data_IF_115590171285
#
_entry.id   IF_115590171285
#
_cell.length_a   1.000
_cell.length_b   1.000
_cell.length_c   1.000
_cell.angle_alpha   90.00
_cell.angle_beta   90.00
_cell.angle_gamma   90.00
#
_symmetry.space_group_name_H-M   'P 1'
#
loop_
_entity.id
_entity.type
_entity.pdbx_description
1 polymer ?
#
# COMPACT_ATOMS: atom_id res chain seq x y z
N UNK A 1 -55.04 -64.66 -14.66
CA UNK A 1 -54.72 -63.66 -13.29
C UNK A 1 -53.75 -63.80 -13.09
N UNK A 2 -53.24 -62.48 -12.52
CA UNK A 2 -53.12 -61.39 -11.25
C UNK A 2 -51.85 -62.30 -9.92
N UNK A 3 -51.11 -61.57 -10.22
CA UNK A 3 -51.08 -60.28 -9.27
C UNK A 3 -49.29 -59.37 -9.48
N UNK A 4 -50.03 -58.20 -10.52
CA UNK A 4 -48.74 -57.05 -9.84
C UNK A 4 -48.84 -56.92 -8.53
N UNK A 5 -48.12 -56.31 -7.65
CA UNK A 5 -47.88 -55.91 -6.29
C UNK A 5 -47.28 -54.21 -6.42
N UNK A 6 -48.54 -53.03 -6.68
CA UNK A 6 -47.70 -51.87 -6.51
C UNK A 6 -48.13 -51.34 -5.53
N UNK A 7 -47.19 -51.04 -4.53
CA UNK A 7 -46.96 -50.22 -3.37
C UNK A 7 -45.94 -48.83 -4.08
N UNK A 8 -46.62 -48.07 -4.38
CA UNK A 8 -45.82 -46.72 -4.91
C UNK A 8 -45.64 -46.14 -2.95
N UNK A 9 -44.50 -45.65 -2.90
CA UNK A 9 -43.39 -44.88 -2.03
C UNK A 9 -43.07 -43.72 -2.64
N UNK A 10 -43.84 -42.64 -2.94
CA UNK A 10 -43.47 -41.31 -3.21
C UNK A 10 -43.06 -40.76 -2.56
N UNK A 11 -41.60 -39.94 -2.84
CA UNK A 11 -40.58 -39.53 -2.37
C UNK A 11 -40.48 -38.38 -3.29
N UNK A 12 -40.92 -37.19 -3.74
CA UNK A 12 -40.14 -36.12 -4.60
C UNK A 12 -39.30 -35.41 -4.22
N UNK A 13 -37.96 -35.70 -4.07
CA UNK A 13 -37.22 -35.11 -4.08
C UNK A 13 -36.72 -34.41 -5.41
N UNK A 14 -36.95 -32.99 -5.55
CA UNK A 14 -36.74 -32.15 -6.65
C UNK A 14 -35.04 -31.20 -6.79
N UNK A 15 -34.02 -32.46 -6.72
CA UNK A 15 -32.71 -32.32 -7.19
C UNK A 15 -33.09 -31.48 -8.99
N UNK A 16 -32.44 -30.74 -8.63
CA UNK A 16 -32.68 -29.91 -10.16
C UNK A 16 -30.91 -30.12 -10.50
N UNK A 17 -30.71 -31.16 -10.80
CA UNK A 17 -29.36 -31.37 -11.30
C UNK A 17 -29.40 -30.93 -12.85
N UNK A 18 -28.34 -29.94 -12.71
CA UNK A 18 -28.03 -29.49 -14.03
C UNK A 18 -27.54 -30.25 -15.14
N UNK A 19 -28.41 -30.99 -16.09
CA UNK A 19 -27.41 -31.73 -17.05
C UNK A 19 -26.22 -31.04 -17.53
N UNK A 20 -25.14 -30.99 -17.14
CA UNK A 20 -23.92 -31.09 -18.12
C UNK A 20 -23.77 -31.85 -18.98
N UNK A 21 -24.42 -32.05 -19.84
CA UNK A 21 -23.66 -32.81 -21.08
C UNK A 21 -22.58 -33.56 -20.61
N UNK A 22 -22.41 -34.43 -20.29
CA UNK A 22 -21.14 -35.57 -19.55
C UNK A 22 -20.74 -35.86 -21.91
N UNK A 23 -20.07 -34.63 -22.15
CA UNK A 23 -18.97 -34.59 -23.25
C UNK A 23 -18.63 -36.33 -23.13
N UNK A 24 -19.27 -37.50 -23.66
CA UNK A 24 -18.96 -38.73 -24.05
C UNK A 24 -18.08 -37.94 -25.20
N UNK A 25 -16.86 -37.29 -24.84
CA UNK A 25 -15.43 -37.76 -25.59
C UNK A 25 -15.36 -39.34 -25.77
N UNK A 26 -15.53 -40.17 -26.70
CA UNK A 26 -15.99 -41.39 -27.03
C UNK A 26 -14.15 -41.37 -27.89
N UNK A 27 -13.10 -41.32 -27.39
CA UNK A 27 -11.60 -40.94 -27.55
C UNK A 27 -12.16 -42.78 -28.44
N UNK A 28 -11.99 -42.63 -29.52
CA UNK A 28 -11.74 -43.91 -30.64
C UNK A 28 -10.81 -44.33 -30.35
N UNK A 29 -10.34 -45.24 -29.08
CA UNK A 29 -9.32 -46.22 -29.60
C UNK A 29 -8.99 -46.26 -30.75
N UNK A 30 -7.78 -45.53 -31.91
CA UNK A 30 -7.78 -46.38 -32.96
C UNK A 30 -6.31 -47.02 -32.72
N UNK A 31 -6.79 -48.05 -32.10
CA UNK A 31 -5.85 -49.37 -31.79
C UNK A 31 -6.01 -50.11 -32.89
N UNK A 32 -5.92 -50.10 -33.91
CA UNK A 32 -6.16 -50.47 -34.86
C UNK A 32 -4.94 -50.69 -35.80
N UNK A 33 -4.47 -51.77 -36.64
CA UNK A 33 -3.23 -52.87 -37.33
C UNK A 33 -3.85 -52.81 -38.32
N UNK A 34 -3.21 -53.08 -39.81
CA UNK A 34 -3.54 -53.55 -41.06
C UNK A 34 -2.28 -54.53 -40.78
N UNK A 35 -2.94 -55.93 -41.53
CA UNK A 35 -2.56 -57.41 -41.56
C UNK A 35 -2.53 -57.85 -42.95
N UNK A 36 -1.73 -58.47 -43.00
CA UNK A 36 -1.48 -58.65 -45.07
C UNK A 36 -0.82 -60.32 -44.88
N UNK A 37 -1.19 -60.99 -46.23
CA UNK A 37 -0.70 -61.89 -45.80
C UNK A 37 -0.71 -62.66 -47.50
N UNK A 38 -0.48 -64.17 -47.55
CA UNK A 38 -0.84 -65.02 -48.53
C UNK A 38 -0.82 -66.39 -48.32
N UNK A 39 -2.20 -66.99 -48.79
CA UNK A 39 -2.51 -68.27 -47.93
C UNK A 39 -2.64 -69.32 -49.86
N UNK A 40 -1.95 -70.60 -49.23
CA UNK A 40 -1.90 -71.51 -50.63
C UNK A 40 -2.56 -72.72 -49.96
N UNK A 41 -2.87 -73.49 -50.47
CA UNK A 41 -3.17 -74.81 -50.56
C UNK A 41 -2.46 -75.63 -49.86
N UNK A 42 -2.50 -77.23 -49.58
CA UNK A 42 -1.51 -78.16 -49.58
C UNK A 42 -0.84 -78.11 -51.02
N UNK A 43 -0.82 -78.32 -51.69
CA UNK A 43 -0.32 -78.77 -53.04
C UNK A 43 0.34 -76.89 -53.64
N UNK A 44 0.43 -75.99 -52.64
CA UNK A 44 0.80 -75.09 -53.04
C UNK A 44 0.34 -73.70 -53.75
N UNK A 45 -1.07 -74.21 -54.26
CA UNK A 45 -1.71 -73.49 -55.12
C UNK A 45 -1.98 -71.85 -54.31
N UNK A 46 -2.46 -70.92 -55.02
CA UNK A 46 -2.95 -69.70 -54.04
C UNK A 46 -4.74 -70.03 -53.99
N UNK A 47 -5.33 -69.52 -52.92
CA UNK A 47 -6.30 -70.10 -52.29
C UNK A 47 -7.22 -68.56 -53.34
N UNK A 48 -8.34 -68.83 -53.76
CA UNK A 48 -9.43 -67.45 -54.28
C UNK A 48 -10.79 -67.56 -53.69
N UNK A 49 -10.92 -67.43 -52.18
CA UNK A 49 -11.95 -67.89 -51.84
C UNK A 49 -12.45 -66.75 -50.57
N UNK A 50 -13.13 -66.73 -50.05
CA UNK A 50 -13.48 -66.46 -48.73
C UNK A 50 -13.65 -66.86 -48.01
N UNK A 51 -12.87 -66.75 -47.11
CA UNK A 51 -12.83 -67.51 -45.55
C UNK A 51 -12.87 -66.89 -44.33
N UNK A 52 -13.43 -67.70 -42.89
CA UNK A 52 -13.53 -67.07 -42.24
C UNK A 52 -11.94 -66.95 -41.22
N UNK A 53 -11.06 -65.95 -40.98
CA UNK A 53 -9.97 -65.66 -40.25
C UNK A 53 -10.37 -65.40 -38.94
N UNK A 54 -9.54 -66.15 -37.84
CA UNK A 54 -9.76 -65.90 -36.40
C UNK A 54 -8.48 -65.42 -36.42
N UNK A 55 -7.77 -64.60 -36.37
CA UNK A 55 -7.10 -63.44 -35.32
C UNK A 55 -6.74 -63.37 -33.92
N UNK A 56 -5.79 -63.88 -33.18
CA UNK A 56 -5.06 -63.49 -31.66
C UNK A 56 -4.44 -63.21 -31.20
N UNK A 57 -4.25 -62.27 -30.54
CA UNK A 57 -3.28 -61.40 -30.39
C UNK A 57 -2.46 -61.96 -28.63
N UNK A 58 -1.25 -62.51 -28.57
CA UNK A 58 -0.81 -63.31 -27.53
C UNK A 58 0.30 -62.40 -26.87
N UNK A 59 0.47 -62.76 -25.62
CA UNK A 59 1.55 -61.56 -24.49
C UNK A 59 2.77 -62.64 -24.81
N UNK A 60 4.45 -62.00 -24.17
CA UNK A 60 5.39 -63.29 -24.41
C UNK A 60 5.19 -64.05 -23.27
N UNK A 61 4.20 -64.71 -22.80
CA UNK A 61 4.41 -65.89 -21.93
C UNK A 61 2.77 -66.77 -22.50
N UNK A 62 2.93 -66.20 -24.18
CA UNK A 62 1.30 -67.29 -24.57
C UNK A 62 0.41 -67.19 -24.39
N UNK A 63 0.16 -66.10 -23.44
CA UNK A 63 -1.15 -65.70 -23.07
C UNK A 63 -1.71 -64.96 -24.40
N UNK A 64 -3.19 -65.32 -24.21
CA UNK A 64 -4.30 -64.83 -25.39
C UNK A 64 -5.06 -63.78 -24.86
N UNK A 65 -4.74 -62.47 -25.47
CA UNK A 65 -5.24 -61.08 -24.68
C UNK A 65 -6.19 -60.65 -25.62
N UNK A 66 -6.21 -60.49 -27.16
CA UNK A 66 -7.15 -60.71 -28.04
C UNK A 66 -7.92 -61.35 -28.92
N UNK A 67 -9.10 -61.61 -29.40
CA UNK A 67 -9.57 -62.39 -30.56
C UNK A 67 -10.64 -61.77 -31.60
N UNK A 68 -9.89 -61.61 -32.81
CA UNK A 68 -10.91 -61.25 -34.00
C UNK A 68 -10.75 -62.15 -34.95
N UNK A 69 -12.75 -62.45 -35.51
CA UNK A 69 -13.11 -63.69 -36.54
C UNK A 69 -13.45 -62.43 -37.27
N UNK A 70 -12.65 -62.06 -38.81
CA UNK A 70 -13.28 -61.80 -40.01
C UNK A 70 -13.50 -62.68 -41.41
N UNK A 71 -14.75 -62.71 -41.66
CA UNK A 71 -14.93 -63.65 -43.24
C UNK A 71 -14.12 -62.40 -44.43
N UNK A 72 -12.89 -62.96 -44.44
CA UNK A 72 -11.64 -62.45 -46.02
C UNK A 72 -11.61 -63.01 -46.71
N UNK A 73 -11.84 -61.58 -47.81
CA UNK A 73 -11.84 -62.43 -49.16
C UNK A 73 -10.47 -62.48 -49.61
N UNK A 74 -10.03 -63.66 -50.31
CA UNK A 74 -8.62 -63.43 -50.78
C UNK A 74 -8.61 -63.59 -52.25
N UNK A 75 -7.88 -62.98 -53.00
CA UNK A 75 -7.63 -62.84 -54.49
C UNK A 75 -6.05 -63.51 -54.66
N UNK A 76 -6.06 -64.58 -55.64
CA UNK A 76 -4.78 -65.07 -55.92
C UNK A 76 -3.94 -65.00 -54.94
N UNK A 77 -4.56 -65.86 -54.03
CA UNK A 77 -3.28 -66.22 -52.59
C UNK A 77 -3.73 -64.70 -51.91
N UNK A 78 -3.75 -63.35 -51.84
CA UNK A 78 -3.21 -62.18 -51.63
C UNK A 78 -4.06 -61.72 -50.30
N UNK A 79 -4.87 -61.46 -49.44
CA UNK A 79 -5.37 -61.01 -48.80
C UNK A 79 -4.87 -59.48 -47.51
N UNK A 80 -5.17 -58.39 -47.29
CA UNK A 80 -5.02 -57.56 -46.63
C UNK A 80 -6.18 -56.73 -45.86
N UNK A 81 -6.13 -56.57 -44.67
CA UNK A 81 -7.32 -56.00 -43.92
C UNK A 81 -6.81 -54.94 -42.39
N UNK A 82 -7.81 -54.34 -42.00
CA UNK A 82 -7.77 -53.87 -40.80
C UNK A 82 -8.06 -54.64 -39.28
N UNK A 83 -7.06 -54.59 -38.38
CA UNK A 83 -8.00 -55.72 -37.49
C UNK A 83 -8.18 -54.39 -36.24
N UNK A 84 -9.18 -54.89 -35.20
CA UNK A 84 -9.50 -53.83 -34.08
C UNK A 84 -10.09 -52.59 -34.48
N UNK A 85 -10.80 -52.26 -35.30
CA UNK A 85 -11.54 -51.54 -35.73
C UNK A 85 -12.56 -50.95 -34.79
N UNK A 86 -13.43 -52.44 -34.60
CA UNK A 86 -14.73 -52.13 -33.82
C UNK A 86 -14.33 -51.54 -32.11
N UNK A 87 -14.93 -50.58 -32.15
CA UNK A 87 -15.60 -50.10 -30.11
C UNK A 87 -15.63 -51.29 -29.51
N UNK A 88 -16.43 -52.47 -30.06
CA UNK A 88 -16.84 -53.46 -29.25
C UNK A 88 -15.87 -54.43 -28.32
N UNK A 89 -14.38 -54.12 -29.49
CA UNK A 89 -13.21 -55.37 -28.86
C UNK A 89 -12.21 -54.61 -28.97
N UNK A 90 -11.77 -53.41 -28.85
CA UNK A 90 -10.63 -52.91 -29.10
C UNK A 90 -8.93 -53.54 -28.94
N UNK A 91 -8.17 -53.57 -29.49
CA UNK A 91 -6.78 -54.77 -29.32
C UNK A 91 -6.43 -53.90 -28.05
N UNK A 92 -5.84 -54.55 -27.26
CA UNK A 92 -5.54 -54.04 -25.83
C UNK A 92 -3.97 -53.50 -25.61
N UNK A 93 -3.50 -52.47 -26.40
CA UNK A 93 -2.25 -52.25 -26.77
C UNK A 93 -2.43 -51.66 -25.50
N UNK A 94 -0.88 -51.23 -24.82
CA UNK A 94 -0.20 -50.72 -23.27
C UNK A 94 0.99 -50.06 -23.77
N UNK A 95 0.92 -48.79 -23.46
CA UNK A 95 2.44 -47.91 -23.40
C UNK A 95 3.84 -48.79 -22.85
N UNK A 96 4.92 -49.12 -23.74
CA UNK A 96 5.56 -49.75 -23.09
C UNK A 96 5.99 -50.77 -23.21
N UNK A 97 4.48 -51.76 -23.76
CA UNK A 97 4.41 -53.19 -23.64
C UNK A 97 5.20 -54.13 -24.09
N UNK A 98 5.73 -55.49 -24.06
CA UNK A 98 7.06 -56.13 -24.50
C UNK A 98 6.22 -56.61 -25.82
N UNK A 99 6.87 -57.56 -26.52
CA UNK A 99 6.52 -58.11 -27.71
C UNK A 99 5.39 -58.55 -27.72
N UNK A 100 4.25 -58.29 -28.89
CA UNK A 100 3.36 -59.38 -29.03
C UNK A 100 3.10 -60.52 -30.44
N UNK A 101 2.64 -61.27 -30.37
CA UNK A 101 2.47 -62.15 -30.86
C UNK A 101 1.20 -62.35 -31.42
N UNK A 102 1.65 -62.53 -33.71
CA UNK A 102 -0.59 -62.86 -33.62
C UNK A 102 -0.47 -64.33 -34.96
N UNK A 103 -1.44 -64.60 -34.30
CA UNK A 103 -1.77 -65.97 -34.62
C UNK A 103 -3.11 -65.75 -35.41
N UNK A 104 -2.61 -66.48 -36.88
CA UNK A 104 -3.87 -67.13 -37.85
C UNK A 104 -4.49 -68.56 -37.49
N UNK A 105 -5.82 -68.77 -37.39
CA UNK A 105 -6.56 -69.82 -37.74
C UNK A 105 -7.22 -69.12 -39.08
N UNK A 106 -7.51 -70.07 -39.69
CA UNK A 106 -8.29 -70.32 -41.25
C UNK A 106 -9.65 -71.70 -40.78
N UNK A 107 -10.60 -70.81 -41.08
CA UNK A 107 -12.08 -71.60 -40.88
C UNK A 107 -11.98 -73.14 -39.03
N UNK A 108 -11.52 -73.85 -39.61
CA UNK A 108 -11.86 -75.07 -39.10
C UNK A 108 -10.30 -75.81 -38.38
N UNK A 109 -9.34 -75.20 -39.01
CA UNK A 109 -8.30 -75.19 -39.39
C UNK A 109 -7.28 -74.93 -37.88
N UNK A 110 -6.19 -76.07 -37.13
CA UNK A 110 -4.85 -75.73 -36.37
C UNK A 110 -4.81 -74.03 -36.53
N UNK A 111 -4.28 -73.02 -35.40
CA UNK A 111 -3.52 -72.65 -35.53
C UNK A 111 -2.39 -72.34 -36.06
N UNK A 112 -1.74 -71.46 -37.15
CA UNK A 112 -0.88 -71.60 -37.90
C UNK A 112 0.44 -71.88 -36.45
N UNK A 113 1.58 -72.07 -36.94
CA UNK A 113 2.69 -72.15 -36.38
C UNK A 113 4.00 -71.84 -37.42
N UNK A 114 4.96 -70.74 -37.13
CA UNK A 114 5.34 -70.64 -35.77
C UNK A 114 4.34 -69.07 -35.90
N UNK A 115 3.78 -68.23 -34.43
CA UNK A 115 3.52 -66.96 -34.32
C UNK A 115 4.21 -66.00 -34.91
N UNK A 116 3.81 -65.00 -35.72
CA UNK A 116 4.81 -63.93 -35.84
C UNK A 116 4.87 -62.76 -34.89
N UNK A 117 5.87 -62.43 -34.53
CA UNK A 117 6.22 -61.18 -33.73
C UNK A 117 5.55 -59.83 -34.29
N UNK A 118 4.81 -59.11 -33.91
CA UNK A 118 4.09 -57.76 -34.08
C UNK A 118 4.76 -56.87 -32.89
N UNK A 119 5.76 -56.08 -33.53
CA UNK A 119 6.83 -55.01 -32.61
C UNK A 119 5.79 -53.93 -32.34
N UNK A 120 6.06 -53.78 -31.01
CA UNK A 120 5.10 -52.39 -30.16
C UNK A 120 5.55 -50.99 -31.27
N UNK A 121 4.37 -50.93 -31.80
CA UNK A 121 4.76 -49.23 -32.30
C UNK A 121 4.52 -48.33 -30.93
N UNK A 122 5.50 -47.57 -31.40
CA UNK A 122 5.66 -46.63 -30.28
C UNK A 122 5.16 -45.41 -30.52
N UNK A 123 3.59 -45.62 -30.10
CA UNK A 123 2.62 -44.59 -29.88
C UNK A 123 3.80 -43.22 -28.78
N UNK A 124 4.09 -42.24 -29.80
CA UNK A 124 4.35 -41.39 -28.80
C UNK A 124 3.51 -40.71 -27.58
N UNK A 125 3.86 -41.66 -26.31
CA UNK A 125 3.09 -41.93 -25.43
C UNK A 125 3.91 -40.15 -24.55
N UNK A 126 2.66 -39.58 -24.57
CA UNK A 126 2.60 -38.11 -23.65
C UNK A 126 3.68 -37.83 -22.84
N UNK A 127 4.43 -37.24 -22.99
CA UNK A 127 5.94 -36.40 -21.91
C UNK A 127 4.88 -36.32 -20.12
N UNK A 128 5.05 -37.61 -20.26
CA UNK A 128 4.23 -37.99 -18.62
C UNK A 128 4.66 -36.74 -17.50
N UNK A 129 5.53 -36.60 -17.66
CA UNK A 129 6.19 -35.39 -17.21
C UNK A 129 7.65 -34.88 -18.18
N UNK A 130 7.73 -33.39 -17.73
CA UNK A 130 8.63 -32.59 -18.20
C UNK A 130 9.30 -33.11 -17.07
N UNK A 131 10.78 -33.54 -17.27
CA UNK A 131 12.00 -33.67 -16.74
C UNK A 131 12.12 -32.43 -15.79
N UNK A 132 12.75 -32.60 -14.71
CA UNK A 132 13.60 -31.11 -14.65
C UNK A 132 14.55 -30.55 -15.53
N UNK A 133 14.34 -28.78 -15.36
CA UNK A 133 15.50 -28.06 -16.33
C UNK A 133 14.86 -28.55 -17.99
N UNK A 134 14.15 -29.19 -18.57
CA UNK A 134 13.77 -29.49 -19.74
C UNK A 134 13.38 -28.11 -20.44
N UNK A 135 12.78 -27.50 -19.70
CA UNK A 135 12.17 -26.18 -20.68
C UNK A 135 13.17 -24.85 -20.07
N UNK A 136 13.89 -24.76 -21.40
CA UNK A 136 15.08 -23.68 -21.27
C UNK A 136 14.22 -22.45 -21.84
N UNK A 137 15.53 -21.35 -21.77
CA UNK A 137 14.61 -20.39 -22.40
C UNK A 137 14.62 -20.01 -23.86
N UNK A 138 14.93 -20.78 -24.45
CA UNK A 138 15.32 -21.11 -25.92
C UNK A 138 14.13 -21.79 -26.53
N UNK A 139 13.38 -22.85 -25.52
CA UNK A 139 12.02 -23.19 -25.56
C UNK A 139 11.13 -22.72 -25.19
N UNK A 140 10.77 -21.54 -24.93
CA UNK A 140 9.88 -20.42 -24.46
C UNK A 140 10.25 -19.80 -25.90
N UNK A 141 8.84 -19.57 -26.97
CA UNK A 141 8.73 -18.40 -27.35
C UNK A 141 9.02 -16.91 -26.59
N UNK A 142 9.13 -15.63 -27.04
CA UNK A 142 9.12 -14.49 -26.26
C UNK A 142 7.67 -14.12 -25.78
N UNK A 143 7.26 -13.76 -24.75
CA UNK A 143 5.43 -13.27 -23.99
C UNK A 143 4.80 -14.72 -24.01
N UNK A 144 5.51 -16.03 -24.69
CA UNK A 144 5.19 -17.10 -24.04
C UNK A 144 3.97 -17.28 -22.63
N UNK A 145 5.05 -16.53 -21.55
CA UNK A 145 4.94 -17.21 -20.09
C UNK A 145 3.78 -15.65 -19.85
N UNK A 146 2.75 -15.64 -19.99
CA UNK A 146 2.20 -14.18 -19.46
C UNK A 146 1.75 -14.53 -17.94
N UNK A 147 1.41 -12.82 -17.21
CA UNK A 147 1.14 -13.08 -16.15
C UNK A 147 -0.31 -14.34 -15.43
N UNK A 148 -1.25 -14.69 -16.18
CA UNK A 148 -2.31 -15.68 -16.48
C UNK A 148 -1.55 -17.32 -16.13
N UNK A 149 -0.35 -17.26 -16.77
CA UNK A 149 0.47 -18.56 -16.53
C UNK A 149 1.30 -18.66 -15.37
N UNK A 150 1.49 -17.65 -14.60
CA UNK A 150 2.05 -17.57 -13.13
C UNK A 150 0.93 -17.21 -12.41
N UNK A 151 0.91 -18.59 -11.53
CA UNK A 151 0.46 -18.67 -10.19
C UNK A 151 0.73 -17.85 -9.00
N UNK A 152 -0.30 -17.18 -8.34
CA UNK A 152 0.25 -16.18 -7.13
C UNK A 152 1.07 -16.86 -6.44
N UNK A 153 1.96 -15.57 -5.88
CA UNK A 153 3.34 -15.97 -5.29
C UNK A 153 4.20 -17.03 -5.80
N UNK A 154 4.02 -17.94 -6.60
CA UNK A 154 4.81 -18.64 -7.66
C UNK A 154 6.38 -17.62 -8.08
N UNK A 155 6.38 -16.68 -8.01
CA UNK A 155 7.99 -15.74 -7.62
C UNK A 155 8.30 -15.44 -6.65
N UNK A 156 9.04 -15.75 -6.15
CA UNK A 156 10.40 -15.73 -4.63
C UNK A 156 10.86 -14.67 -4.64
N UNK A 157 11.22 -13.93 -4.01
CA UNK A 157 12.25 -12.86 -3.88
C UNK A 157 13.64 -13.27 -4.58
N UNK A 158 14.35 -14.77 -4.05
CA UNK A 158 15.26 -15.39 -4.97
C UNK A 158 15.41 -15.75 -6.51
N UNK A 159 13.96 -15.74 -6.80
CA UNK A 159 13.81 -15.36 -8.51
C UNK A 159 13.92 -13.96 -8.88
N UNK A 160 14.05 -13.17 -8.29
CA UNK A 160 14.10 -11.73 -8.68
C UNK A 160 15.26 -11.12 -8.26
N UNK A 161 16.11 -10.96 -9.86
CA UNK A 161 17.21 -10.38 -9.47
C UNK A 161 17.91 -9.16 -9.14
N UNK A 162 19.04 -9.01 -8.10
CA UNK A 162 18.98 -7.73 -7.70
C UNK A 162 18.79 -6.50 -9.09
N UNK A 163 18.78 -4.96 -8.30
CA UNK A 163 18.27 -4.29 -8.91
C UNK A 163 17.01 -4.66 -10.52
N UNK A 164 16.32 -6.06 -10.86
CA UNK A 164 15.23 -6.29 -11.74
C UNK A 164 14.17 -5.31 -11.53
N UNK A 165 13.75 -4.97 -9.74
CA UNK A 165 12.69 -4.33 -9.94
C UNK A 165 13.46 -2.49 -10.15
N UNK A 166 13.51 -1.76 -11.26
CA UNK A 166 14.04 -0.46 -11.58
C UNK A 166 12.50 0.53 -11.27
N UNK A 167 12.83 1.26 -11.18
CA UNK A 167 11.73 2.90 -10.82
C UNK A 167 10.69 3.27 -11.36
N UNK A 168 11.17 2.74 -12.91
CA UNK A 168 10.12 2.89 -13.56
C UNK A 168 9.33 1.23 -13.56
N UNK A 169 9.47 0.56 -13.25
CA UNK A 169 8.44 -0.54 -12.75
C UNK A 169 7.23 -0.89 -11.48
N UNK A 170 7.77 0.20 -10.75
CA UNK A 170 7.55 1.06 -9.98
C UNK A 170 5.79 1.94 -9.83
N UNK A 171 5.23 1.61 -10.46
CA UNK A 171 3.90 2.62 -10.28
C UNK A 171 4.19 4.21 -9.14
N UNK A 172 3.80 5.20 -9.45
CA UNK A 172 3.56 6.38 -8.81
C UNK A 172 2.83 5.99 -7.44
N UNK A 173 2.98 5.88 -6.38
CA UNK A 173 2.40 6.18 -4.91
C UNK A 173 2.06 4.30 -5.39
N UNK A 174 2.77 3.34 -5.51
CA UNK A 174 2.66 2.04 -5.52
C UNK A 174 3.26 1.26 -4.09
N UNK A 175 4.55 2.13 -3.10
CA UNK A 175 4.80 2.39 -1.71
C UNK A 175 4.46 3.23 -1.13
N UNK A 176 3.10 2.45 -0.80
CA UNK A 176 2.39 3.52 0.67
C UNK A 176 3.28 3.19 1.80
N UNK A 177 2.73 3.75 3.15
CA UNK A 177 3.21 4.08 4.37
C UNK A 177 3.03 2.81 5.06
N UNK A 178 2.23 1.86 4.89
CA UNK A 178 2.17 0.17 5.52
C UNK A 178 3.17 -0.46 4.98
N UNK A 179 3.62 -0.15 3.37
CA UNK A 179 4.52 -1.57 2.48
C UNK A 179 6.00 -1.08 3.22
N UNK A 180 5.92 0.23 4.27
CA UNK A 180 6.94 0.62 4.34
C UNK A 180 7.33 0.03 6.01
N UNK A 181 8.24 -1.24 6.28
CA UNK A 181 8.46 -1.15 8.01
C UNK A 181 8.59 -1.01 8.62
N UNK A 182 8.36 -0.23 9.62
CA UNK A 182 8.92 1.17 11.00
C UNK A 182 10.44 0.92 10.90
N UNK A 183 10.93 1.97 11.27
CA UNK A 183 12.35 1.80 11.35
C UNK A 183 13.21 1.95 10.27
N UNK A 184 12.95 1.53 9.14
CA UNK A 184 13.00 1.40 7.76
C UNK A 184 13.80 2.25 7.20
N UNK A 185 13.12 3.85 7.80
CA UNK A 185 13.76 4.53 6.84
C UNK A 185 14.18 5.57 7.72
N UNK A 186 15.57 5.52 7.95
CA UNK A 186 16.55 5.65 8.54
C UNK A 186 16.86 7.62 8.51
N UNK A 187 17.42 8.41 9.03
CA UNK A 187 17.97 9.94 8.06
C UNK A 187 19.41 10.02 7.55
N UNK A 188 19.87 8.30 7.37
CA UNK A 188 20.99 8.05 6.16
C UNK A 188 20.44 8.01 5.13
N UNK A 189 19.01 7.41 5.14
CA UNK A 189 18.51 6.96 4.02
C UNK A 189 17.78 8.08 3.07
N UNK A 190 17.15 8.90 4.65
CA UNK A 190 16.57 10.44 3.69
C UNK A 190 17.75 11.57 3.32
N UNK A 191 18.96 11.22 3.57
CA UNK A 191 20.29 11.92 2.82
C UNK A 191 20.04 12.14 1.25
N UNK A 192 20.20 12.96 0.81
CA UNK A 192 20.96 13.22 -0.31
C UNK A 192 22.34 12.28 -1.26
N UNK A 193 22.25 12.47 -2.33
CA UNK A 193 24.05 12.24 -2.86
C UNK A 193 24.96 13.54 -2.42
N UNK A 194 25.83 13.13 -1.81
CA UNK A 194 26.80 13.90 -1.13
C UNK A 194 26.58 15.09 0.35
N UNK A 195 24.76 14.84 0.54
CA UNK A 195 24.76 15.16 2.58
C UNK A 195 24.85 14.49 3.37
N UNK A 196 25.67 13.89 4.21
CA UNK A 196 26.08 12.94 5.37
C UNK A 196 24.77 13.19 6.34
N UNK A 197 23.70 13.19 6.19
CA UNK A 197 22.56 13.48 7.04
C UNK A 197 22.70 12.20 7.84
N UNK A 198 23.48 12.35 8.89
CA UNK A 198 23.85 11.15 9.92
C UNK A 198 22.65 11.11 10.97
N UNK A 199 22.79 9.96 11.88
CA UNK A 199 21.50 10.10 13.20
C UNK A 199 21.96 11.59 13.45
N UNK A 200 21.02 12.35 14.13
CA UNK A 200 21.13 13.85 14.92
C UNK A 200 21.07 13.39 16.26
N UNK A 201 21.42 14.09 17.16
CA UNK A 201 21.78 14.04 18.45
C UNK A 201 20.17 14.69 19.14
N UNK A 202 20.01 14.34 20.57
CA UNK A 202 19.25 15.15 21.22
C UNK A 202 18.78 16.75 21.12
N UNK A 203 17.77 17.54 20.97
CA UNK A 203 17.99 18.92 20.77
C UNK A 203 17.62 19.44 19.37
N UNK A 204 18.50 18.74 18.67
CA UNK A 204 18.74 19.13 16.74
C UNK A 204 17.25 18.90 15.85
N UNK A 205 17.35 19.98 15.76
CA UNK A 205 16.00 20.12 14.68
C UNK A 205 16.93 20.25 13.23
N UNK A 206 15.66 18.91 12.36
CA UNK A 206 15.46 18.52 11.04
C UNK A 206 15.20 19.61 10.57
N UNK A 207 15.83 20.03 9.48
CA UNK A 207 15.07 21.31 8.30
C UNK A 207 15.70 21.29 7.35
N UNK A 208 14.21 21.60 5.81
CA UNK A 208 14.99 21.44 4.84
C UNK A 208 15.93 22.58 4.43
N UNK A 209 16.88 22.20 3.20
CA UNK A 209 17.67 22.97 2.67
C UNK A 209 17.18 23.73 1.36
N UNK A 210 15.99 23.45 0.82
CA UNK A 210 14.96 23.85 -0.32
C UNK A 210 16.04 23.58 -1.50
N UNK A 211 16.64 22.28 -1.56
CA UNK A 211 17.46 21.75 -2.33
C UNK A 211 17.16 20.08 -2.73
N UNK A 212 15.97 19.43 -1.97
CA UNK A 212 15.63 18.36 -1.81
C UNK A 212 16.62 17.48 -0.24
N UNK A 213 17.32 18.43 -0.02
CA UNK A 213 18.31 17.83 1.37
C UNK A 213 17.71 18.34 2.31
N UNK A 214 18.29 17.39 3.40
CA UNK A 214 18.20 17.54 4.90
C UNK A 214 19.50 18.13 5.52
N UNK A 215 19.09 18.82 6.33
CA UNK A 215 20.32 18.98 7.55
C UNK A 215 19.44 19.72 9.14
N UNK A 216 20.87 18.50 10.23
CA UNK A 216 20.49 18.97 11.74
C UNK A 216 20.96 20.16 12.18
N UNK A 217 20.01 21.44 12.86
CA UNK A 217 20.75 22.88 13.40
C UNK A 217 20.34 22.77 14.33
N UNK A 218 20.96 23.57 15.49
CA UNK A 218 20.74 23.87 16.96
C UNK A 218 19.60 24.84 17.30
N UNK A 219 19.46 25.99 15.83
CA UNK A 219 18.39 26.87 15.45
C UNK A 219 17.46 26.90 14.40
N UNK A 220 16.41 26.99 14.87
CA UNK A 220 15.37 27.96 13.87
C UNK A 220 15.60 29.36 13.35
N UNK A 221 15.57 29.13 12.23
CA UNK A 221 16.35 30.78 11.45
C UNK A 221 14.91 31.05 10.76
N UNK A 222 13.85 30.58 10.86
CA UNK A 222 12.01 31.67 10.37
C UNK A 222 11.42 31.73 11.12
N UNK A 223 10.69 32.03 10.24
CA UNK A 223 9.07 32.36 11.67
C UNK A 223 8.37 31.31 11.63
N UNK A 224 8.42 31.69 13.01
CA UNK A 224 7.05 30.83 13.99
C UNK A 224 5.67 31.71 13.81
N UNK A 225 4.84 30.98 13.07
CA UNK A 225 3.64 31.04 13.17
C UNK A 225 2.85 30.23 13.64
N UNK A 226 2.03 30.82 15.05
CA UNK A 226 1.37 29.95 15.85
C UNK A 226 0.49 30.53 16.70
N UNK A 227 -0.22 30.03 17.27
CA UNK A 227 -1.59 30.86 18.06
C UNK A 227 -1.44 30.79 19.52
N UNK A 228 -0.40 29.97 19.59
CA UNK A 228 0.16 30.70 21.14
C UNK A 228 1.81 30.01 21.15
N UNK A 229 2.81 30.59 21.99
CA UNK A 229 3.89 30.46 22.19
C UNK A 229 4.43 29.89 23.40
N UNK A 230 4.45 28.74 23.67
CA UNK A 230 5.06 28.34 25.24
C UNK A 230 6.18 28.24 25.62
N UNK A 231 6.72 28.93 26.58
CA UNK A 231 7.99 28.02 26.60
C UNK A 231 7.66 27.28 28.45
N UNK A 232 8.38 26.00 28.47
CA UNK A 232 8.63 25.59 29.58
C UNK A 232 10.22 25.02 30.01
N UNK A 233 10.17 24.48 31.01
CA UNK A 233 11.26 24.23 31.31
C UNK A 233 12.41 24.78 32.50
N UNK A 234 12.78 24.37 33.48
CA UNK A 234 12.58 24.23 34.69
C UNK A 234 14.19 25.76 35.01
N UNK A 235 14.32 25.87 33.68
CA UNK A 235 16.03 27.06 33.51
C UNK A 235 15.48 27.47 31.99
N UNK A 236 14.46 27.55 31.71
CA UNK A 236 13.81 28.01 30.51
C UNK A 236 13.81 29.52 30.50
N UNK A 237 14.80 30.32 30.06
CA UNK A 237 14.32 31.64 29.57
C UNK A 237 13.82 31.71 28.22
N UNK A 238 13.16 32.58 27.86
CA UNK A 238 12.83 33.32 26.35
C UNK A 238 13.78 34.52 26.10
N UNK A 239 14.79 34.28 25.63
CA UNK A 239 15.55 35.50 24.83
C UNK A 239 15.36 36.36 23.89
N UNK A 240 15.12 37.54 23.65
CA UNK A 240 15.14 38.00 22.92
C UNK A 240 15.82 39.35 22.38
N UNK A 241 16.76 39.02 20.98
CA UNK A 241 18.03 39.95 20.52
C UNK A 241 17.31 40.97 20.05
N UNK A 242 16.30 41.20 19.78
CA UNK A 242 15.73 42.51 19.29
C UNK A 242 14.10 42.99 20.01
N UNK A 243 13.28 44.08 19.04
CA UNK A 243 12.18 44.34 19.96
C UNK A 243 10.92 43.02 20.58
N UNK A 244 10.46 42.60 21.49
CA UNK A 244 8.88 41.83 21.83
C UNK A 244 8.29 42.90 21.00
N UNK A 245 7.70 42.58 19.50
CA UNK A 245 6.98 42.99 19.00
C UNK A 245 5.15 42.93 19.34
N UNK A 246 3.95 43.46 19.40
CA UNK A 246 3.14 42.53 19.57
C UNK A 246 2.00 43.38 18.76
N UNK A 247 1.64 42.79 17.69
CA UNK A 247 1.51 42.92 16.47
C UNK A 247 -0.18 43.82 17.21
N UNK A 248 -0.60 45.03 16.15
CA UNK A 248 -2.06 45.14 15.77
C UNK A 248 -2.80 43.85 15.11
N UNK A 249 -3.87 43.82 14.90
CA UNK A 249 -4.79 42.96 14.24
C UNK A 249 -5.10 43.30 12.94
N UNK A 250 -4.78 44.57 12.56
CA UNK A 250 -4.95 44.97 10.96
C UNK A 250 -3.76 45.54 10.43
N UNK A 251 -2.60 46.27 11.82
CA UNK A 251 -1.47 47.20 11.33
C UNK A 251 -1.00 47.59 12.22
N UNK A 252 0.34 48.08 12.40
CA UNK A 252 1.04 48.48 13.46
C UNK A 252 1.26 47.36 14.51
N UNK A 253 2.43 47.85 15.17
CA UNK A 253 2.82 47.08 16.76
C UNK A 253 3.13 48.22 17.99
N UNK A 254 2.89 47.44 19.45
CA UNK A 254 3.27 48.26 20.88
C UNK A 254 4.91 47.49 20.46
N UNK A 255 5.62 47.94 20.65
CA UNK A 255 7.37 47.25 20.86
C UNK A 255 7.64 47.22 22.13
N UNK A 256 8.27 46.54 22.72
CA UNK A 256 9.40 46.47 24.10
C UNK A 256 10.76 46.54 23.49
N UNK A 257 11.43 47.49 23.47
CA UNK A 257 12.88 47.44 23.01
C UNK A 257 14.29 47.91 24.06
N UNK A 258 14.95 47.19 24.36
CA UNK A 258 15.89 47.75 25.86
C UNK A 258 16.94 48.68 24.52
N UNK A 259 17.39 49.45 25.53
CA UNK A 259 18.19 50.86 24.61
C UNK A 259 19.74 50.01 24.64
N UNK A 260 20.29 50.35 23.89
CA UNK A 260 21.82 50.24 23.95
C UNK A 260 22.78 50.31 24.35
N UNK A 261 22.97 49.61 25.44
CA UNK A 261 23.89 49.91 26.64
C UNK A 261 24.50 48.29 27.21
N UNK A 262 26.11 48.47 27.75
CA UNK A 262 26.65 47.46 27.81
C UNK A 262 25.86 46.29 29.68
N UNK A 263 25.37 47.48 30.47
CA UNK A 263 24.63 46.54 31.40
C UNK A 263 23.39 46.26 31.04
N UNK A 264 22.88 45.13 31.93
CA UNK A 264 21.76 44.77 31.50
C UNK A 264 20.29 45.25 33.17
N UNK A 265 19.39 45.51 32.52
CA UNK A 265 18.39 45.85 33.25
C UNK A 265 17.30 44.83 33.46
N UNK A 266 16.77 44.44 34.65
CA UNK A 266 15.47 43.80 34.99
C UNK A 266 14.46 44.46 35.37
N UNK A 267 13.40 44.59 34.63
CA UNK A 267 12.14 44.70 35.25
C UNK A 267 11.04 43.70 36.28
N UNK A 268 11.36 44.11 37.07
CA UNK A 268 10.56 42.92 38.38
C UNK A 268 9.18 43.24 38.37
N UNK A 269 8.13 42.70 37.61
CA UNK A 269 6.90 42.94 37.93
C UNK A 269 6.50 42.39 39.25
N UNK A 270 4.83 43.80 39.86
CA UNK A 270 4.30 43.29 41.25
C UNK A 270 3.82 41.99 41.22
N UNK A 271 4.32 41.46 42.46
CA UNK A 271 3.51 40.01 42.68
C UNK A 271 1.76 39.72 42.68
N UNK A 272 1.20 40.60 42.00
CA UNK A 272 -0.17 41.33 42.70
C UNK A 272 -0.69 41.86 41.71
N UNK A 273 -1.91 41.68 40.83
CA UNK A 273 -2.28 42.50 39.73
C UNK A 273 -2.66 44.21 40.73
N UNK A 274 -2.56 45.04 39.87
CA UNK A 274 -3.39 46.44 40.15
C UNK A 274 -4.93 46.55 40.42
N UNK A 275 -5.05 47.56 40.65
CA UNK A 275 -6.86 48.01 40.92
C UNK A 275 -6.87 48.96 39.79
N UNK A 276 -8.39 48.78 39.07
CA UNK A 276 -8.69 49.77 37.98
C UNK A 276 -7.91 51.53 38.23
N UNK A 277 -7.46 51.59 37.30
CA UNK A 277 -6.79 53.10 37.41
C UNK A 277 -5.29 53.47 37.53
N UNK A 278 -5.24 51.88 38.04
CA UNK A 278 -3.81 52.41 38.09
C UNK A 278 -3.00 52.06 37.05
N UNK A 279 -1.05 52.30 37.58
CA UNK A 279 -0.34 51.74 35.98
C UNK A 279 1.07 51.53 36.47
N UNK A 280 2.19 50.95 36.01
CA UNK A 280 3.13 50.25 36.20
C UNK A 280 3.95 51.60 35.98
N UNK A 281 4.66 51.95 37.27
CA UNK A 281 6.00 53.14 37.25
C UNK A 281 7.22 52.21 37.98
N UNK A 282 8.60 52.46 37.40
CA UNK A 282 9.94 52.44 37.30
C UNK A 282 9.78 53.02 38.77
N UNK A 283 10.54 52.69 39.42
CA UNK A 283 11.54 53.46 40.71
C UNK A 283 12.64 53.76 40.10
N UNK A 284 12.79 53.64 38.94
CA UNK A 284 14.67 53.87 38.09
C UNK A 284 15.56 52.64 38.38
N UNK A 285 15.38 51.64 39.11
CA UNK A 285 16.62 50.30 39.69
C UNK A 285 15.32 49.01 39.16
N UNK A 286 15.00 49.30 37.98
CA UNK A 286 14.15 47.67 37.76
C UNK A 286 13.22 47.53 38.81
N UNK A 287 12.39 48.22 39.38
CA UNK A 287 11.49 47.42 40.28
C UNK A 287 10.08 48.52 39.92
N UNK A 288 9.47 47.58 39.27
CA UNK A 288 8.00 48.08 38.77
C UNK A 288 7.12 48.30 40.21
N UNK A 289 6.00 48.95 40.19
CA UNK A 289 5.23 49.26 41.03
C UNK A 289 3.62 49.83 40.63
N UNK A 290 2.46 49.35 40.81
CA UNK A 290 1.46 49.93 40.41
C UNK A 290 1.16 51.06 41.36
N UNK A 291 0.77 52.06 40.58
CA UNK A 291 0.57 53.98 41.22
C UNK A 291 -1.00 54.18 40.35
N UNK A 292 -1.55 54.62 41.49
CA UNK A 292 -2.74 55.93 40.70
C UNK A 292 -2.07 57.11 40.40
N UNK A 293 -2.71 57.04 39.17
CA UNK A 293 -2.62 58.72 38.80
C UNK A 293 -3.14 59.82 39.92
N UNK A 294 -2.31 60.60 40.13
CA UNK A 294 -2.57 62.05 40.77
C UNK A 294 -3.20 62.49 39.68
N UNK A 295 -4.63 62.64 39.62
CA UNK A 295 -4.33 63.47 38.47
C UNK A 295 -4.78 65.28 39.31
N UNK A 296 -4.04 66.24 38.31
CA UNK A 296 -3.84 67.58 38.89
C UNK A 296 -5.04 67.84 39.08
N UNK A 297 -5.90 68.32 40.50
CA UNK A 297 -7.01 68.54 40.97
C UNK A 297 -7.88 69.75 39.86
N UNK A 298 -6.67 70.53 39.09
CA UNK A 298 -7.27 71.50 38.06
C UNK A 298 -7.04 71.19 36.60
N UNK A 299 -8.13 71.11 35.76
CA UNK A 299 -7.97 70.97 34.34
C UNK A 299 -7.93 72.29 33.22
N UNK A 300 -7.05 72.45 32.56
CA UNK A 300 -6.50 72.98 31.98
C UNK A 300 -8.06 73.62 30.86
N UNK A 301 -8.45 74.56 30.83
CA UNK A 301 -9.46 74.95 29.35
C UNK A 301 -8.51 76.24 28.80
N UNK A 302 -8.22 76.53 27.42
CA UNK A 302 -7.51 77.36 26.67
C UNK A 302 -6.68 77.41 27.54
N UNK A 303 -6.05 78.92 27.93
CA UNK A 303 -4.87 78.98 28.32
C UNK A 303 -5.02 78.89 29.99
N UNK A 304 -5.88 78.96 30.73
CA UNK A 304 -6.50 78.76 32.06
C UNK A 304 -6.76 77.81 32.67
N UNK A 305 -6.62 77.63 34.22
CA UNK A 305 -6.45 76.50 34.70
C UNK A 305 -7.92 77.07 35.90
N UNK A 306 -8.31 75.70 35.79
CA UNK A 306 -9.86 76.18 36.32
C UNK A 306 -10.14 74.62 37.52
N UNK A 307 -10.47 74.58 38.10
CA UNK A 307 -11.33 74.07 39.33
C UNK A 307 -12.82 74.47 39.35
N UNK A 308 -13.18 73.10 39.00
CA UNK A 308 -15.01 72.48 38.26
C UNK A 308 -16.01 72.49 39.58
N UNK A 309 -15.36 72.16 41.06
CA UNK A 309 -15.95 72.27 42.40
C UNK A 309 -15.39 72.06 43.68
N UNK A 310 -15.75 73.11 44.33
CA UNK A 310 -15.14 73.18 45.69
C UNK A 310 -14.52 74.43 45.92
N UNK A 311 -14.07 74.96 46.57
CA UNK A 311 -13.18 76.11 47.11
C UNK A 311 -11.23 76.42 46.85
N UNK A 312 -11.13 76.94 46.68
CA UNK A 312 -9.44 77.09 46.11
C UNK A 312 -9.07 77.57 47.19
N UNK A 313 -7.73 76.64 47.30
CA UNK A 313 -6.92 77.23 48.63
C UNK A 313 -5.23 77.40 48.25
N UNK A 314 -4.14 78.77 48.63
CA UNK A 314 -2.71 78.42 48.12
C UNK A 314 -2.37 78.81 49.13
N UNK A 315 -1.53 77.95 50.05
CA UNK A 315 -1.03 77.75 51.32
C UNK A 315 -1.78 77.14 52.41
N UNK A 316 -3.25 77.05 52.24
CA UNK A 316 -3.85 76.78 53.39
C UNK A 316 -4.43 75.00 52.92
N UNK A 317 -5.03 74.44 53.63
CA UNK A 317 -5.60 72.85 53.04
C UNK A 317 -6.90 72.89 53.68
N UNK A 318 -7.74 73.72 53.94
CA UNK A 318 -9.05 73.86 54.41
C UNK A 318 -9.60 75.30 53.79
N UNK A 319 -9.53 75.50 52.57
CA UNK A 319 -10.28 77.10 52.77
C UNK A 319 -11.33 77.59 53.08
N UNK A 320 -11.94 78.63 53.46
CA UNK A 320 -13.24 78.98 53.77
C UNK A 320 -14.15 80.01 53.30
N UNK A 321 -13.34 80.33 52.06
CA UNK A 321 -14.12 81.11 50.82
C UNK A 321 -13.52 80.62 49.30
N UNK A 322 -14.54 80.96 48.29
CA UNK A 322 -13.73 80.30 47.01
C UNK A 322 -12.75 80.03 46.38
N UNK A 323 -12.22 81.36 47.41
CA UNK A 323 -10.72 81.74 46.99
C UNK A 323 -9.97 81.99 48.59
N UNK A 324 -9.14 80.82 48.76
CA UNK A 324 -8.49 81.50 50.08
C UNK A 324 -6.80 81.07 49.77
N UNK A 325 -5.92 82.86 50.27
CA UNK A 325 -5.09 82.49 50.31
C UNK A 325 -4.25 83.36 51.43
N UNK A 326 -3.55 82.29 52.00
CA UNK A 326 -2.67 81.85 53.39
C UNK A 326 -1.59 82.73 52.85
N UNK A 327 -1.38 83.61 52.65
CA UNK A 327 -0.31 85.57 52.30
C UNK A 327 -0.23 85.86 51.45
N UNK A 328 0.54 86.82 50.71
CA UNK A 328 0.24 87.70 49.66
C UNK A 328 -0.11 87.50 48.50
N UNK A 329 -1.29 87.95 48.06
CA UNK A 329 -1.60 88.31 46.52
C UNK A 329 -1.20 89.17 46.01
N UNK A 330 -0.18 89.06 45.00
CA UNK A 330 0.43 90.05 44.18
C UNK A 330 -0.66 89.78 42.64
N UNK A 331 -1.36 90.82 41.89
CA UNK A 331 -1.63 90.68 40.86
C UNK A 331 -1.69 92.10 40.26
N UNK A 332 -1.77 91.84 38.71
CA UNK A 332 -1.76 92.90 38.24
C UNK A 332 -3.17 93.99 37.75
N UNK A 333 -3.94 92.86 37.89
CA UNK A 333 -5.01 93.96 38.34
C UNK A 333 -6.29 93.08 39.46
N UNK A 334 -7.27 93.22 40.06
CA UNK A 334 -8.17 93.16 40.65
C UNK A 334 -9.33 93.38 40.24
N UNK A 335 -10.64 93.22 39.75
CA UNK A 335 -11.65 93.44 39.23
C UNK A 335 -12.79 92.56 39.94
N UNK A 336 -13.22 94.13 40.97
CA UNK A 336 -13.97 93.26 41.75
C UNK A 336 -15.22 94.74 42.18
N UNK A 337 -15.82 94.35 43.09
CA UNK A 337 -16.64 95.83 43.70
C UNK A 337 -15.80 96.29 45.02
N UNK A 338 -14.25 95.57 44.89
CA UNK A 338 -13.73 95.86 46.24
C UNK A 338 -14.44 95.93 47.59
N UNK A 339 -15.71 95.41 47.59
CA UNK A 339 -16.45 95.63 48.86
C UNK A 339 -15.95 94.77 50.01
N UNK A 340 -15.31 93.49 49.62
CA UNK A 340 -14.94 92.57 50.86
C UNK A 340 -13.45 92.60 51.10
N UNK A 341 -13.20 93.63 50.98
CA UNK A 341 -11.30 93.89 50.96
C UNK A 341 -10.98 94.69 52.49
N UNK A 342 -10.50 93.81 53.46
CA UNK A 342 -10.29 94.61 54.44
C UNK A 342 -9.16 94.38 54.78
N UNK A 343 -7.97 95.59 55.50
CA UNK A 343 -6.94 95.85 56.22
C UNK A 343 -5.95 95.67 54.61
N UNK A 344 -6.64 96.54 53.89
CA UNK A 344 -5.58 96.17 52.53
C UNK A 344 -5.29 97.95 52.75
#
# INVERSE_FOLDING_TARGET
MKKINTKTILFVFVILMVHLPLINVSAESLNTFTFQGRLENSDGAPISSTLNMTFKIYDNQDSCLWTETKAVSIIAGGFDLMLGKTESNPIPFTVNEQARYIGLAVDGDPEMEPRQEIGGVLRAGMALSVTDTAITTSKLADSAVTSDKIANSAVSSDKIDDNAVTTIKIANNAVSSDKIADNTVSSTKLAGPGSALTSGTNGQILTSNGDSTFSWGNTFTGTISTSSLTVNGTASTASFEGPLRLQGSSSGYVGLVSPATSDSTTYNLPASDGSSGQFLSTNGSGILSWITPSLSQWTTSGSDIYYNSGDVAIGKTTPGSALDVNGTVTATNFVGDGSGLTNI
#
